data_IF_184732626247
#
_entry.id   IF_184732626247
#
_cell.length_a   1.000
_cell.length_b   1.000
_cell.length_c   1.000
_cell.angle_alpha   90.00
_cell.angle_beta   90.00
_cell.angle_gamma   90.00
#
_symmetry.space_group_name_H-M   'P 1'
#
loop_
_entity.id
_entity.type
_entity.pdbx_description
1 polymer ?
#
# COMPACT_ATOMS: atom_id res chain seq x y z
N UNK A 1 -11.51 0.24 19.13
CA UNK A 1 -9.88 0.10 18.52
C UNK A 1 -9.56 -1.31 17.58
N UNK A 2 -9.32 -0.82 16.15
CA UNK A 2 -10.05 -1.06 14.89
C UNK A 2 -11.09 -1.78 14.42
N UNK A 3 -12.27 -1.17 14.95
CA UNK A 3 -13.33 -1.15 14.86
C UNK A 3 -13.37 -0.08 13.33
N UNK A 4 -14.49 -1.04 12.10
CA UNK A 4 -14.49 -0.30 11.31
C UNK A 4 -15.61 0.68 11.22
N UNK A 5 -15.81 1.65 10.58
CA UNK A 5 -17.20 3.27 10.16
C UNK A 5 -18.07 1.81 9.78
N UNK A 6 -19.55 2.04 10.63
CA UNK A 6 -20.63 1.13 10.30
C UNK A 6 -21.01 1.00 9.12
N UNK A 7 -20.66 2.00 8.66
CA UNK A 7 -20.85 1.96 6.69
C UNK A 7 -20.11 1.75 5.83
N UNK A 8 -18.91 1.27 6.31
CA UNK A 8 -17.77 0.93 5.57
C UNK A 8 -17.81 -0.31 4.46
N UNK A 9 -18.97 -1.09 5.06
CA UNK A 9 -19.06 -2.67 4.47
C UNK A 9 -20.04 -2.28 3.12
N UNK A 10 -20.67 -1.09 3.21
CA UNK A 10 -22.05 -0.93 2.08
C UNK A 10 -21.30 0.10 1.28
N UNK A 11 -20.74 0.96 1.77
CA UNK A 11 -19.98 2.15 0.44
C UNK A 11 -18.55 0.87 -0.09
N UNK A 12 -17.98 0.32 0.43
CA UNK A 12 -17.03 -0.88 -0.31
C UNK A 12 -17.59 -1.45 -0.93
N UNK A 13 -18.91 -2.44 -0.74
CA UNK A 13 -19.76 -3.21 -1.44
C UNK A 13 -20.12 -2.46 -2.94
N UNK A 14 -21.11 -0.71 -2.59
CA UNK A 14 -21.03 0.08 -3.62
C UNK A 14 -19.93 -0.11 -5.18
N UNK A 15 -18.83 0.54 -4.29
CA UNK A 15 -17.22 1.13 -5.05
C UNK A 15 -17.19 -0.62 -6.12
N UNK A 16 -17.40 -1.94 -5.44
CA UNK A 16 -16.85 -2.56 -6.01
C UNK A 16 -17.93 -3.05 -7.32
N UNK A 17 -19.44 -2.87 -6.96
CA UNK A 17 -20.03 -3.21 -7.70
C UNK A 17 -20.22 -1.70 -8.68
N UNK A 18 -19.84 -0.74 -8.76
CA UNK A 18 -19.55 0.36 -9.14
C UNK A 18 -18.53 -0.17 -10.16
N UNK A 19 -17.44 -0.45 -10.04
CA UNK A 19 -16.32 -1.00 -10.87
C UNK A 19 -16.56 -2.05 -12.11
N UNK A 20 -17.21 -3.08 -11.02
CA UNK A 20 -18.19 -4.41 -11.75
C UNK A 20 -19.07 -3.53 -13.35
N UNK A 21 -19.66 -2.84 -12.79
CA UNK A 21 -20.34 -2.38 -13.67
C UNK A 21 -20.03 -1.73 -14.34
N UNK A 22 -18.74 -1.11 -15.12
CA UNK A 22 -17.71 -0.05 -15.17
C UNK A 22 -16.30 -0.80 -15.38
N UNK A 23 -15.88 -1.39 -15.94
CA UNK A 23 -15.08 -2.45 -16.07
C UNK A 23 -13.99 -1.65 -16.86
N UNK A 24 -12.75 -0.86 -16.73
CA UNK A 24 -11.93 -0.22 -17.23
C UNK A 24 -10.35 -0.98 -17.74
N UNK A 25 -9.69 -0.99 -18.51
CA UNK A 25 -8.52 -1.18 -18.80
C UNK A 25 -7.03 -0.34 -18.45
N UNK A 26 -6.69 -0.07 -17.22
CA UNK A 26 -5.99 0.66 -16.83
C UNK A 26 -4.70 0.20 -15.51
N UNK A 27 -3.73 0.79 -15.67
CA UNK A 27 -2.81 0.45 -14.84
C UNK A 27 -2.96 -0.47 -13.42
N UNK A 28 -2.63 -1.86 -12.73
CA UNK A 28 -2.99 -1.72 -12.09
C UNK A 28 -2.46 -0.93 -10.44
N UNK A 29 -1.05 -0.11 -10.29
CA UNK A 29 -1.43 1.52 -9.68
C UNK A 29 -2.54 1.97 -9.43
N UNK A 30 -2.86 2.66 -11.28
CA UNK A 30 -3.97 3.33 -11.00
C UNK A 30 -5.02 2.61 -10.25
N UNK A 31 -5.90 1.22 -10.33
CA UNK A 31 -6.67 0.54 -9.82
C UNK A 31 -6.49 0.82 -8.35
N UNK A 32 -5.22 0.47 -8.04
CA UNK A 32 -4.85 1.22 -6.47
C UNK A 32 -5.08 2.35 -5.31
N UNK A 33 -4.75 3.22 -6.31
CA UNK A 33 -4.99 4.74 -6.39
C UNK A 33 -6.11 4.90 -6.34
N UNK A 34 -7.37 4.60 -6.83
CA UNK A 34 -8.92 4.74 -7.20
C UNK A 34 -9.60 3.99 -5.61
N UNK A 35 -8.83 3.12 -5.55
CA UNK A 35 -9.27 2.33 -4.05
C UNK A 35 -8.89 3.05 -2.91
N UNK A 36 -7.55 3.63 -2.60
CA UNK A 36 -7.08 4.91 -1.64
C UNK A 36 -8.06 5.98 -1.94
N UNK A 37 -8.41 6.62 -3.14
CA UNK A 37 -9.55 7.83 -3.58
C UNK A 37 -10.79 7.37 -2.71
N UNK A 38 -11.82 6.20 -2.87
CA UNK A 38 -12.87 5.56 -1.96
C UNK A 38 -12.36 5.27 -0.39
N UNK A 39 -11.53 5.08 -0.22
CA UNK A 39 -11.30 4.26 1.16
C UNK A 39 -10.85 5.19 1.52
N UNK A 40 -10.16 6.12 1.86
CA UNK A 40 -9.01 6.86 2.37
C UNK A 40 -10.23 7.88 3.16
N UNK A 41 -11.45 8.25 2.51
CA UNK A 41 -12.36 9.74 2.99
C UNK A 41 -12.62 8.70 4.81
N UNK A 42 -12.96 7.52 4.27
CA UNK A 42 -13.69 6.38 5.26
C UNK A 42 -12.61 6.41 6.50
N UNK A 43 -11.85 6.48 6.34
CA UNK A 43 -10.29 6.07 7.56
C UNK A 43 -9.72 6.85 7.70
N UNK A 44 -9.90 7.62 8.90
CA UNK A 44 -9.19 9.07 9.69
C UNK A 44 -8.33 8.30 9.83
N UNK A 45 -8.09 7.33 10.53
CA UNK A 45 -6.52 6.65 10.84
C UNK A 45 -5.42 6.10 10.08
N UNK A 46 -6.15 6.58 8.71
CA UNK A 46 -5.36 5.89 7.27
C UNK A 46 -4.13 7.00 7.21
N UNK A 47 -2.81 6.09 7.94
CA UNK A 47 -1.57 7.00 7.37
C UNK A 47 -0.29 6.47 7.31
N UNK A 48 0.06 6.84 5.88
CA UNK A 48 1.35 6.21 5.32
C UNK A 48 2.18 7.01 4.40
N UNK A 49 2.81 6.79 3.27
CA UNK A 49 3.25 7.48 2.16
C UNK A 49 3.98 6.46 1.30
N UNK A 50 5.22 7.14 0.61
CA UNK A 50 6.15 6.14 -0.28
C UNK A 50 7.77 6.58 0.51
N UNK A 51 8.10 5.56 -0.05
CA UNK A 51 9.93 5.93 -0.16
C UNK A 51 10.26 6.53 -1.78
N UNK A 52 9.90 7.86 -1.53
CA UNK A 52 10.24 9.24 -2.82
C UNK A 52 9.65 8.32 -4.21
N UNK A 53 8.78 7.50 -4.18
CA UNK A 53 7.84 7.53 -5.26
C UNK A 53 6.58 7.47 -5.09
N UNK A 54 6.16 8.36 -4.89
CA UNK A 54 4.68 8.57 -4.75
C UNK A 54 4.00 9.42 -5.93
N UNK A 55 4.86 10.38 -7.07
CA UNK A 55 4.20 9.86 -8.40
C UNK A 55 3.88 8.57 -9.31
N UNK A 56 5.39 7.33 -8.80
CA UNK A 56 5.18 6.50 -9.49
C UNK A 56 4.54 5.65 -9.52
N UNK A 57 4.21 5.26 -7.88
CA UNK A 57 3.26 4.41 -6.95
C UNK A 57 1.30 4.79 -6.88
N UNK A 58 1.11 5.83 -7.54
CA UNK A 58 0.62 6.54 -7.59
C UNK A 58 -0.27 6.37 -6.16
N UNK A 59 0.06 6.62 -4.65
CA UNK A 59 -0.03 6.61 -3.27
C UNK A 59 -0.33 7.98 -3.01
N UNK A 60 -0.10 9.18 -3.65
CA UNK A 60 -1.08 10.66 -3.32
C UNK A 60 -2.31 10.33 -3.88
N UNK A 61 -3.29 10.71 -3.03
CA UNK A 61 -4.94 10.84 -3.32
C UNK A 61 -4.94 12.20 -2.89
N UNK A 62 -6.57 12.59 -3.19
CA UNK A 62 -7.27 14.12 -3.23
C UNK A 62 -6.91 14.45 -1.26
N UNK A 63 -7.27 13.80 -0.93
CA UNK A 63 -7.20 13.96 0.81
C UNK A 63 -5.64 14.04 1.28
N UNK A 64 -4.45 13.42 0.76
CA UNK A 64 -3.57 13.95 1.24
C UNK A 64 -2.51 14.84 1.65
N UNK A 65 -2.77 15.12 2.86
CA UNK A 65 -1.63 16.20 3.40
C UNK A 65 -0.48 15.46 3.93
N UNK A 66 0.52 15.90 3.61
CA UNK A 66 2.14 15.83 3.93
C UNK A 66 2.11 16.02 6.05
N UNK A 67 2.56 15.47 6.70
CA UNK A 67 2.60 15.69 7.97
C UNK A 67 3.55 16.55 8.41
N UNK A 68 4.62 17.22 7.71
CA UNK A 68 5.53 18.04 7.99
C UNK A 68 4.74 19.71 7.51
N UNK A 69 3.91 19.34 7.07
CA UNK A 69 2.92 20.90 6.29
C UNK A 69 1.30 21.10 7.67
N UNK A 70 1.45 20.04 7.92
CA UNK A 70 0.18 20.10 9.27
C UNK A 70 0.39 18.24 10.20
N UNK A 71 0.26 19.19 11.12
CA UNK A 71 0.23 17.94 12.18
C UNK A 71 -0.85 16.65 12.66
N UNK A 72 -1.57 17.32 11.63
CA UNK A 72 -3.19 16.52 11.53
C UNK A 72 -3.32 15.88 9.94
N UNK A 73 -1.54 15.69 9.79
CA UNK A 73 -1.33 15.23 7.95
C UNK A 73 -1.98 14.04 8.15
N UNK A 74 -1.90 12.96 6.87
CA UNK A 74 -2.30 11.90 6.69
C UNK A 74 -1.17 11.06 5.62
N UNK A 75 -0.12 11.67 5.42
CA UNK A 75 1.04 11.48 4.56
C UNK A 75 1.93 11.75 5.35
N UNK A 76 3.06 10.76 5.08
CA UNK A 76 4.95 10.73 5.32
C UNK A 76 5.42 11.05 3.74
N UNK A 77 6.91 11.91 3.65
CA UNK A 77 7.65 11.30 2.90
C UNK A 77 8.48 10.85 3.44
N UNK A 78 9.02 9.79 3.11
CA UNK A 78 9.77 9.41 3.70
C UNK A 78 11.24 8.88 3.41
N UNK A 79 11.04 9.93 2.07
CA UNK A 79 12.77 10.04 0.89
C UNK A 79 12.93 8.42 0.66
N UNK A 80 14.13 8.15 -0.27
CA UNK A 80 14.75 6.83 -0.33
C UNK A 80 15.21 6.38 0.92
N UNK A 81 14.04 5.14 1.60
CA UNK A 81 14.83 4.54 3.04
C UNK A 81 13.73 3.57 3.49
N UNK A 82 13.49 2.24 2.48
CA UNK A 82 13.06 1.81 2.28
C UNK A 82 12.16 1.09 3.87
N UNK A 83 13.55 0.71 4.11
CA UNK A 83 13.61 0.00 5.77
C UNK A 83 13.38 1.05 6.32
N UNK A 84 13.73 2.16 6.95
CA UNK A 84 13.06 3.04 7.98
C UNK A 84 11.78 3.13 7.78
N UNK A 85 11.04 3.80 6.43
CA UNK A 85 9.56 3.68 6.21
C UNK A 85 8.93 2.35 6.77
N UNK A 86 9.10 1.20 6.27
CA UNK A 86 8.96 0.21 6.67
C UNK A 86 8.89 -0.26 8.48
N UNK A 87 9.98 0.50 9.00
CA UNK A 87 10.31 0.15 10.66
C UNK A 87 9.69 0.76 10.98
N UNK A 88 9.81 2.43 10.19
CA UNK A 88 8.45 3.61 11.18
C UNK A 88 7.11 2.95 11.22
N UNK A 89 6.55 2.65 9.89
CA UNK A 89 5.02 1.97 10.08
C UNK A 89 5.04 0.36 11.04
N UNK A 90 5.93 -0.40 11.20
CA UNK A 90 5.55 -1.45 12.37
C UNK A 90 5.49 -0.38 13.61
N UNK A 91 6.39 0.51 13.97
CA UNK A 91 6.17 1.28 15.10
C UNK A 91 4.74 1.74 15.38
N UNK A 92 4.17 2.48 14.31
CA UNK A 92 2.98 2.90 13.77
C UNK A 92 1.73 1.90 14.33
N UNK A 93 2.10 0.62 13.56
CA UNK A 93 0.79 -0.10 13.96
C UNK A 93 0.99 -0.67 15.20
N UNK A 94 2.28 -0.83 16.14
CA UNK A 94 2.47 -1.22 17.44
C UNK A 94 2.11 -0.28 18.36
N UNK A 95 1.70 1.23 18.07
CA UNK A 95 1.68 2.44 19.01
C UNK A 95 0.07 1.89 18.71
N UNK A 96 -0.62 1.46 17.91
CA UNK A 96 -2.22 1.72 17.76
C UNK A 96 -2.87 3.24 17.56
N UNK A 97 -4.14 3.26 17.20
CA UNK A 97 -5.13 3.93 16.67
C UNK A 97 -4.89 4.16 15.03
N UNK A 98 -3.53 4.31 14.02
CA UNK A 98 -3.63 4.14 12.66
C UNK A 98 -3.21 2.89 12.28
N UNK A 99 -4.02 2.79 10.50
CA UNK A 99 -4.08 2.06 10.27
C UNK A 99 -2.86 2.64 9.21
N UNK A 100 -1.37 1.78 9.36
CA UNK A 100 -0.12 2.20 8.23
C UNK A 100 -0.82 1.93 6.76
N UNK A 101 0.20 2.42 5.95
CA UNK A 101 0.83 2.07 4.62
C UNK A 101 1.95 2.83 4.36
N UNK A 102 2.68 1.92 3.43
CA UNK A 102 3.64 2.07 2.73
C UNK A 102 3.78 1.34 1.13
N UNK A 103 4.91 2.40 0.47
CA UNK A 103 4.42 2.19 -0.69
C UNK A 103 6.16 2.51 -1.54
N UNK A 104 6.98 1.53 -2.25
CA UNK A 104 7.92 1.10 -2.95
C UNK A 104 7.51 0.34 -4.24
N UNK A 105 8.64 0.44 -5.21
CA UNK A 105 8.50 -0.59 -5.95
C UNK A 105 9.08 -2.27 -5.62
N UNK A 106 8.10 -3.54 -6.14
CA UNK A 106 8.30 -4.36 -5.44
C UNK A 106 9.79 -5.06 -5.48
N UNK A 107 11.15 -4.75 -6.15
CA UNK A 107 12.14 -5.03 -6.34
C UNK A 107 12.86 -3.90 -5.19
N UNK A 108 12.72 -3.01 -4.48
CA UNK A 108 13.04 -3.02 -3.43
C UNK A 108 12.50 -3.00 -1.74
N UNK A 109 11.52 -3.82 -1.84
CA UNK A 109 11.26 -4.70 -0.79
C UNK A 109 12.77 -5.45 -0.34
N UNK A 110 13.69 -5.54 -1.09
CA UNK A 110 15.28 -6.09 -0.58
C UNK A 110 15.70 -5.32 0.36
N UNK A 111 15.77 -4.12 -0.02
CA UNK A 111 15.91 -3.10 1.17
C UNK A 111 15.47 -2.77 2.79
N UNK A 112 13.67 -3.37 2.54
CA UNK A 112 13.18 -3.19 3.56
C UNK A 112 12.73 -5.01 4.09
N UNK A 113 13.72 -5.78 3.34
CA UNK A 113 13.37 -7.24 4.02
C UNK A 113 13.45 -7.33 5.82
N UNK A 114 14.16 -7.24 6.41
CA UNK A 114 14.09 -7.63 7.68
C UNK A 114 13.15 -6.76 8.59
N UNK A 115 12.55 -5.52 7.98
CA UNK A 115 11.57 -4.95 8.71
C UNK A 115 9.62 -5.36 8.11
N UNK A 116 10.02 -5.60 7.15
CA UNK A 116 8.80 -6.34 6.78
C UNK A 116 8.50 -8.10 6.88
N UNK A 117 9.89 -8.66 7.12
CA UNK A 117 9.65 -9.92 7.97
C UNK A 117 9.55 -9.68 9.94
N UNK A 118 9.79 -8.55 10.34
CA UNK A 118 9.14 -8.42 11.63
C UNK A 118 7.71 -7.81 11.30
N UNK A 119 7.21 -7.57 10.66
CA UNK A 119 5.93 -6.33 10.76
C UNK A 119 4.79 -8.53 10.66
N UNK A 120 5.81 -8.93 9.83
CA UNK A 120 4.65 -10.52 9.79
C UNK A 120 5.33 -11.03 11.33
N UNK A 121 6.39 -11.20 11.90
CA UNK A 121 6.33 -11.81 12.91
C UNK A 121 5.61 -11.25 14.33
N UNK A 122 5.75 -9.77 14.15
CA UNK A 122 4.88 -9.21 15.58
C UNK A 122 3.10 -9.13 15.10
N UNK A 123 3.08 -10.11 13.40
CA UNK A 123 1.87 -9.72 13.12
C UNK A 123 0.69 -8.57 13.72
N UNK A 124 1.57 -7.27 13.18
CA UNK A 124 1.19 -6.05 12.85
C UNK A 124 0.48 -5.87 11.27
N UNK A 125 -0.79 -5.11 11.42
CA UNK A 125 -1.57 -4.41 10.14
C UNK A 125 -1.22 -3.49 10.21
N UNK A 126 -0.72 -3.72 8.45
CA UNK A 126 -0.11 -2.63 7.51
C UNK A 126 -0.28 -2.95 6.18
N UNK A 127 -0.49 -1.95 5.53
CA UNK A 127 -0.54 -2.22 4.29
C UNK A 127 0.50 -1.84 3.37
N UNK A 128 1.09 -2.73 2.51
CA UNK A 128 2.59 -2.31 1.41
C UNK A 128 1.82 -2.25 0.20
N UNK A 129 2.26 -1.26 -0.31
CA UNK A 129 1.71 -1.21 -1.64
C UNK A 129 2.99 -1.46 -2.57
N UNK A 130 3.10 -2.67 -3.64
CA UNK A 130 4.06 -2.81 -4.27
C UNK A 130 3.82 -2.96 -5.57
N UNK A 131 4.37 -1.15 -5.83
CA UNK A 131 4.24 -1.41 -7.58
C UNK A 131 5.35 -2.08 -8.46
N UNK A 132 5.83 -1.97 -9.77
CA UNK A 132 6.52 -1.97 -10.78
C UNK A 132 6.51 -3.71 -10.73
N UNK A 133 5.65 -4.91 -10.39
CA UNK A 133 5.89 -5.76 -9.59
C UNK A 133 5.82 -7.13 -11.29
N UNK A 134 6.47 -7.13 -11.81
CA UNK A 134 7.39 -7.86 -13.18
C UNK A 134 8.70 -7.60 -13.78
N UNK A 135 9.19 -8.68 -14.47
CA UNK A 135 10.01 -8.36 -15.45
C UNK A 135 9.60 -7.53 -16.70
N UNK A 136 8.55 -7.39 -16.70
CA UNK A 136 7.37 -6.39 -17.89
C UNK A 136 7.84 -5.29 -17.78
N UNK A 137 8.53 -4.40 -16.33
CA UNK A 137 9.02 -3.37 -16.32
C UNK A 137 9.58 -2.43 -17.44
N UNK A 138 10.58 -3.28 -17.23
CA UNK A 138 10.99 -3.16 -19.01
C UNK A 138 12.01 -2.12 -18.94
N UNK A 139 12.48 -0.87 -19.39
CA UNK A 139 13.39 0.24 -19.46
C UNK A 139 14.06 0.78 -18.23
N UNK A 140 13.93 0.39 -17.22
CA UNK A 140 14.88 0.17 -16.17
C UNK A 140 15.69 -0.48 -15.49
N UNK A 141 15.76 -1.96 -16.39
CA UNK A 141 16.37 -3.51 -16.04
C UNK A 141 16.57 -3.77 -15.12
N UNK A 142 17.14 -4.82 -14.97
CA UNK A 142 17.51 -5.63 -13.93
C UNK A 142 17.73 -5.17 -12.71
N UNK A 143 17.74 -4.35 -12.49
CA UNK A 143 18.16 -3.50 -10.94
C UNK A 143 16.74 -3.26 -10.51
N UNK A 144 15.45 -2.60 -11.34
CA UNK A 144 14.03 -2.65 -10.66
C UNK A 144 13.47 -4.16 -11.31
N UNK A 145 13.72 -4.72 -12.34
CA UNK A 145 12.73 -5.95 -12.35
C UNK A 145 12.71 -7.32 -11.12
N UNK A 146 11.77 -7.32 -10.85
CA UNK A 146 11.69 -8.28 -9.52
C UNK A 146 11.38 -9.84 -10.47
N UNK A 147 12.10 -11.00 -9.87
CA UNK A 147 11.73 -12.03 -10.27
C UNK A 147 11.00 -13.12 -8.97
N UNK A 148 12.12 -12.84 -7.54
CA UNK A 148 11.94 -14.06 -6.69
C UNK A 148 11.46 -13.16 -5.43
N UNK A 149 10.88 -11.90 -5.85
CA UNK A 149 10.35 -10.96 -4.57
C UNK A 149 8.63 -11.51 -4.24
N UNK A 150 8.21 -11.90 -4.90
CA UNK A 150 6.84 -12.40 -4.73
C UNK A 150 6.74 -13.50 -4.51
N UNK A 151 7.61 -14.60 -4.75
CA UNK A 151 7.63 -16.16 -4.32
C UNK A 151 8.07 -15.60 -2.62
N UNK A 152 9.13 -14.74 -2.16
CA UNK A 152 9.80 -14.80 -1.08
C UNK A 152 8.40 -14.46 -0.13
N UNK A 153 7.77 -13.41 -0.44
CA UNK A 153 7.03 -12.64 0.54
C UNK A 153 5.98 -14.03 0.59
N UNK A 154 5.73 -14.53 -0.39
CA UNK A 154 4.40 -15.91 0.11
C UNK A 154 5.05 -17.05 0.86
N UNK A 155 6.53 -17.26 1.08
CA UNK A 155 6.62 -18.12 2.16
C UNK A 155 6.99 -17.56 3.51
N UNK A 156 6.51 -16.54 3.54
CA UNK A 156 7.21 -15.57 5.14
C UNK A 156 5.74 -15.75 5.81
N UNK A 157 5.92 -16.09 6.89
CA UNK A 157 4.95 -17.05 7.78
C UNK A 157 3.92 -15.46 7.88
N UNK A 158 2.69 -15.45 8.37
CA UNK A 158 1.40 -14.17 8.39
C UNK A 158 1.65 -13.16 7.65
N UNK A 159 2.55 -13.02 6.27
CA UNK A 159 2.42 -12.30 5.61
C UNK A 159 1.30 -13.20 4.83
N UNK A 160 -0.13 -11.47 4.52
CA UNK A 160 -0.95 -12.53 3.05
C UNK A 160 -0.59 -11.20 1.85
N UNK A 161 -0.17 -11.91 0.71
CA UNK A 161 0.43 -11.67 -0.30
C UNK A 161 -0.50 -11.22 -1.26
N UNK A 162 -1.13 -10.48 -1.82
CA UNK A 162 -1.99 -10.07 -2.90
C UNK A 162 -1.74 -9.78 -4.44
N UNK A 163 -1.97 -10.69 -4.92
CA UNK A 163 -1.57 -9.49 -6.38
C UNK A 163 -2.48 -9.54 -7.90
N UNK A 164 -3.13 -8.17 -7.14
CA UNK A 164 -4.68 -8.00 -8.47
C UNK A 164 -4.40 -7.85 -9.39
N UNK A 165 -5.52 -8.38 -10.39
CA UNK A 165 -5.02 -8.45 -11.93
C UNK A 165 -6.08 -7.14 -12.56
N UNK A 166 -6.96 -6.76 -11.70
CA UNK A 166 -7.54 -5.41 -12.45
C UNK A 166 -7.84 -4.91 -11.45
N UNK A 167 -9.32 -3.59 -11.56
CA UNK A 167 -9.69 -3.14 -10.46
C UNK A 167 -10.59 -3.44 -9.76
N UNK A 168 -11.26 -4.31 -9.52
CA UNK A 168 -11.94 -5.32 -8.97
C UNK A 168 -11.20 -6.30 -7.93
N UNK A 169 -10.26 -6.78 -8.70
CA UNK A 169 -9.44 -7.37 -7.42
C UNK A 169 -8.69 -6.55 -6.67
N UNK A 170 -8.24 -5.07 -7.44
CA UNK A 170 -7.49 -3.81 -6.34
C UNK A 170 -8.52 -3.11 -5.04
N UNK A 171 -9.65 -3.30 -5.43
CA UNK A 171 -10.59 -2.64 -4.58
C UNK A 171 -10.94 -3.58 -3.17
N UNK A 172 -11.03 -5.20 -3.46
CA UNK A 172 -11.01 -6.39 -2.78
C UNK A 172 -9.87 -6.41 -1.76
N UNK A 173 -8.56 -6.66 -2.54
CA UNK A 173 -7.43 -6.52 -1.91
C UNK A 173 -6.74 -5.64 -0.41
#
# INVERSE_FOLDING_TARGET
>A
KGEMPSDFDAKANEFIAKLQANPAKIASRKASQNAIEAFGPLLPEFLGGSADLAPSNLTLWSGSKPINEDAAGNYIHYGVREFGMTAIANGIALHGGFLPYTSTFLMFVEYARNAVRMAALMKQRQVMVYTHDSIGLGEDGPTHQPVEQVASLRVTPNMSTWRPCDQVESAIA
#
